data_IF_710148663259
#
_entry.id   IF_710148663259
#
_cell.length_a   1.000
_cell.length_b   1.000
_cell.length_c   1.000
_cell.angle_alpha   90.00
_cell.angle_beta   90.00
_cell.angle_gamma   90.00
#
_symmetry.space_group_name_H-M   'P 1'
#
loop_
_entity.id
_entity.type
_entity.pdbx_description
1 polymer ?
#
# COMPACT_ATOMS: atom_id res chain seq x y z
N UNK A 1 -1.49 13.71 1.35
CA UNK A 1 -2.32 12.47 1.95
C UNK A 1 -3.97 12.66 1.50
N UNK A 2 -4.20 11.82 0.13
CA UNK A 2 -5.33 12.20 -0.30
C UNK A 2 -6.74 11.40 0.44
N UNK A 3 -7.38 12.03 1.38
CA UNK A 3 -8.66 11.33 2.19
C UNK A 3 -9.56 10.91 1.49
N UNK A 4 -10.08 10.15 1.02
CA UNK A 4 -11.19 9.40 0.19
C UNK A 4 -12.76 9.84 1.42
N UNK A 5 -13.54 10.68 0.78
CA UNK A 5 -14.56 11.59 1.02
C UNK A 5 -15.46 10.29 1.91
N UNK A 6 -15.90 9.02 1.14
CA UNK A 6 -16.80 8.12 1.59
C UNK A 6 -15.87 6.85 2.15
N UNK A 7 -15.35 6.80 2.95
CA UNK A 7 -14.80 5.64 3.85
C UNK A 7 -15.93 4.50 4.34
N UNK A 8 -16.86 5.65 4.97
CA UNK A 8 -18.37 5.17 5.70
C UNK A 8 -19.07 4.22 5.05
N UNK A 9 -19.28 3.00 5.97
CA UNK A 9 -19.93 1.94 5.22
C UNK A 9 -21.16 2.44 5.14
N UNK A 10 -21.75 3.02 5.82
CA UNK A 10 -23.42 3.73 5.75
C UNK A 10 -23.28 4.77 4.92
N UNK A 11 -23.18 5.27 5.12
CA UNK A 11 -22.66 6.57 3.52
C UNK A 11 -22.67 5.68 1.62
N UNK A 12 -21.89 4.86 2.22
CA UNK A 12 -22.14 3.94 0.37
C UNK A 12 -23.09 3.01 0.78
N UNK A 13 -23.53 2.39 1.34
CA UNK A 13 -25.05 1.67 1.60
C UNK A 13 -26.18 2.32 1.42
N UNK A 14 -26.29 3.37 1.85
CA UNK A 14 -27.47 4.71 1.68
C UNK A 14 -27.36 4.81 0.13
N UNK A 15 -26.00 5.41 -0.88
CA UNK A 15 -26.21 5.53 -1.80
C UNK A 15 -26.44 4.90 -2.92
N UNK A 16 -25.91 3.42 -2.51
CA UNK A 16 -26.46 2.17 -3.39
C UNK A 16 -27.72 1.60 -3.00
N UNK A 17 -28.49 1.72 -2.17
CA UNK A 17 -30.08 1.83 -2.20
C UNK A 17 -30.68 2.67 -2.42
N UNK A 18 -30.24 3.80 -3.03
CA UNK A 18 -31.23 5.18 -3.41
C UNK A 18 -31.22 4.73 -4.65
N UNK A 19 -30.20 4.35 -5.45
CA UNK A 19 -29.69 4.16 -6.98
C UNK A 19 -30.37 2.68 -7.44
N UNK A 20 -30.08 1.84 -6.84
CA UNK A 20 -30.11 0.10 -7.25
C UNK A 20 -31.79 -0.27 -6.90
N UNK A 21 -32.51 0.38 -5.79
CA UNK A 21 -33.84 -0.06 -5.02
C UNK A 21 -34.43 1.04 -5.20
N UNK A 22 -34.36 2.16 -4.97
CA UNK A 22 -35.07 3.19 -4.95
C UNK A 22 -35.33 3.96 -7.09
N UNK A 23 -34.19 3.66 -7.57
CA UNK A 23 -34.54 4.38 -8.65
C UNK A 23 -34.03 5.68 -8.47
N UNK A 24 -33.70 6.48 -8.31
CA UNK A 24 -33.39 7.63 -7.88
C UNK A 24 -31.90 7.48 -9.02
N UNK A 25 -32.01 9.04 -9.82
CA UNK A 25 -31.48 9.18 -10.89
C UNK A 25 -29.91 9.43 -10.60
N UNK A 26 -28.94 8.61 -10.96
CA UNK A 26 -27.55 9.06 -10.95
C UNK A 26 -27.05 10.94 -10.53
N UNK A 27 -27.92 11.41 -11.96
CA UNK A 27 -27.54 12.87 -11.69
C UNK A 27 -27.88 13.98 -10.74
N UNK A 28 -29.16 13.34 -9.60
CA UNK A 28 -29.81 13.73 -8.55
C UNK A 28 -28.91 13.25 -7.74
N UNK A 29 -28.07 12.25 -7.54
CA UNK A 29 -27.60 11.70 -6.76
C UNK A 29 -26.30 13.04 -6.15
N UNK A 30 -25.74 13.07 -7.87
CA UNK A 30 -24.18 14.08 -7.76
C UNK A 30 -25.16 15.27 -7.30
N UNK A 31 -25.71 15.83 -7.52
CA UNK A 31 -26.45 17.17 -6.96
C UNK A 31 -26.46 17.43 -5.81
N UNK A 32 -27.21 16.15 -5.18
CA UNK A 32 -27.12 15.93 -3.88
C UNK A 32 -26.35 16.33 -2.53
N UNK A 33 -25.64 15.26 -3.63
CA UNK A 33 -24.26 14.92 -2.60
C UNK A 33 -22.62 15.96 -2.55
N UNK A 34 -22.80 16.14 -4.08
CA UNK A 34 -21.90 17.56 -4.48
C UNK A 34 -20.97 16.12 -5.06
N UNK A 35 -20.65 15.33 -4.99
CA UNK A 35 -19.93 14.17 -5.24
C UNK A 35 -19.60 14.08 -6.68
N UNK A 36 -18.38 13.82 -6.96
CA UNK A 36 -17.58 13.09 -8.57
C UNK A 36 -17.99 12.33 -8.67
N UNK A 37 -18.34 12.24 -10.36
CA UNK A 37 -19.11 11.27 -11.06
C UNK A 37 -17.75 9.95 -10.96
N UNK A 38 -16.95 9.66 -10.87
CA UNK A 38 -16.39 8.64 -10.72
C UNK A 38 -16.01 7.94 -9.11
N UNK A 39 -16.35 9.16 -8.20
CA UNK A 39 -16.92 8.62 -6.83
C UNK A 39 -17.52 7.59 -7.07
N UNK A 40 -19.07 7.99 -7.45
CA UNK A 40 -20.40 7.51 -8.06
C UNK A 40 -20.18 6.11 -8.40
N UNK A 41 -19.41 6.04 -9.36
CA UNK A 41 -19.11 4.83 -10.30
C UNK A 41 -18.35 3.86 -9.69
N UNK A 42 -17.52 4.30 -9.00
CA UNK A 42 -16.56 3.55 -7.98
C UNK A 42 -18.16 2.80 -6.62
N UNK A 43 -19.06 3.79 -5.93
CA UNK A 43 -19.77 2.79 -5.51
C UNK A 43 -20.74 2.15 -6.05
N UNK A 44 -21.07 2.39 -7.13
CA UNK A 44 -22.03 0.84 -7.79
C UNK A 44 -20.79 -0.05 -7.75
N UNK A 45 -19.66 0.41 -8.46
CA UNK A 45 -19.06 -1.10 -9.14
C UNK A 45 -18.67 -1.88 -7.69
N UNK A 46 -18.08 -0.98 -6.63
CA UNK A 46 -17.90 -2.27 -5.55
C UNK A 46 -18.49 -1.83 -4.47
N UNK A 47 -19.13 -3.35 -3.68
CA UNK A 47 -19.69 -3.48 -2.71
C UNK A 47 -19.61 -3.16 -1.31
N UNK A 48 -18.62 -2.46 -1.43
CA UNK A 48 -17.72 -2.25 0.03
C UNK A 48 -16.42 -1.05 -0.36
N UNK A 49 -16.43 0.26 0.21
CA UNK A 49 -15.79 1.17 -0.16
C UNK A 49 -14.60 0.24 -0.04
N UNK A 50 -13.59 0.86 -1.54
CA UNK A 50 -12.09 0.10 -1.80
C UNK A 50 -11.29 0.28 -0.45
N UNK A 51 -10.89 -0.41 0.40
CA UNK A 51 -9.71 0.10 1.57
C UNK A 51 -8.56 0.59 1.08
N UNK A 52 -7.56 0.98 2.23
CA UNK A 52 -6.28 1.36 1.15
C UNK A 52 -5.66 0.04 0.73
N UNK A 53 -5.72 0.85 -1.21
CA UNK A 53 -5.33 -0.18 -2.27
C UNK A 53 -3.79 0.21 -2.97
N UNK A 54 -2.41 -0.76 -2.58
CA UNK A 54 -1.59 0.37 -3.06
C UNK A 54 -1.80 -0.69 -4.20
N UNK A 55 -1.81 0.17 -5.44
CA UNK A 55 -1.41 -0.09 -6.70
C UNK A 55 0.47 -0.43 -7.25
N UNK A 56 1.48 0.07 -6.43
CA UNK A 56 2.28 -0.07 -6.59
C UNK A 56 3.32 -0.61 -5.29
N UNK A 57 4.10 -1.46 -5.42
CA UNK A 57 5.09 -2.16 -4.39
C UNK A 57 5.54 -0.85 -3.78
N UNK A 58 5.79 -0.58 -2.47
CA UNK A 58 6.50 0.79 -1.63
C UNK A 58 8.08 0.76 -2.45
N UNK A 59 8.25 2.23 -2.91
CA UNK A 59 9.92 2.16 -3.57
C UNK A 59 10.74 2.05 -2.22
N UNK A 60 11.50 0.96 -2.50
CA UNK A 60 12.71 0.96 -1.15
C UNK A 60 14.00 1.31 -1.98
N UNK A 61 13.99 2.84 -1.92
CA UNK A 61 15.27 3.55 -2.29
C UNK A 61 16.64 3.48 -1.59
N UNK A 62 16.44 3.28 -0.65
CA UNK A 62 17.49 3.08 0.11
C UNK A 62 18.28 1.26 0.63
N UNK A 63 17.28 0.45 0.71
CA UNK A 63 17.37 -1.10 0.72
C UNK A 63 17.29 -1.83 -0.35
N UNK A 64 16.91 -1.15 -0.96
CA UNK A 64 17.02 -2.20 -2.43
C UNK A 64 17.91 -2.88 -2.87
N UNK A 65 18.90 -1.89 -3.08
CA UNK A 65 20.28 -2.51 -4.24
C UNK A 65 20.99 -3.62 -3.01
N UNK A 66 20.75 -3.61 -1.44
CA UNK A 66 21.41 -4.07 -0.68
C UNK A 66 20.51 -5.20 -0.24
N UNK A 67 19.46 -5.24 -0.71
CA UNK A 67 18.68 -6.53 -0.25
C UNK A 67 19.27 -7.92 -0.57
N UNK A 68 19.82 -8.61 -1.77
CA UNK A 68 20.38 -9.70 -2.13
C UNK A 68 21.61 -9.92 -0.95
N UNK A 69 22.60 -8.93 -0.57
CA UNK A 69 23.39 -9.06 -0.41
C UNK A 69 23.58 -9.03 1.01
N UNK A 70 22.28 -8.60 1.97
CA UNK A 70 21.49 -9.04 3.23
C UNK A 70 21.32 -10.35 3.25
N UNK A 71 20.55 -10.71 2.37
CA UNK A 71 20.03 -12.12 2.25
C UNK A 71 20.63 -13.14 2.52
N UNK A 72 21.90 -12.63 1.49
CA UNK A 72 23.45 -13.79 1.68
C UNK A 72 23.86 -14.00 3.13
N UNK A 73 24.04 -12.55 3.13
CA UNK A 73 25.03 -12.60 4.80
C UNK A 73 24.43 -13.12 5.57
N UNK A 74 22.52 -13.34 5.86
CA UNK A 74 22.08 -14.16 6.81
C UNK A 74 21.72 -15.45 6.71
N UNK A 75 22.17 -15.66 5.49
CA UNK A 75 22.13 -16.79 4.75
C UNK A 75 23.42 -17.56 5.36
N UNK A 76 24.45 -17.18 5.31
CA UNK A 76 25.36 -17.33 5.97
C UNK A 76 25.80 -17.35 7.27
N UNK A 77 25.33 -16.42 7.95
CA UNK A 77 24.95 -16.47 9.47
C UNK A 77 24.00 -17.57 9.78
N UNK A 78 23.27 -18.31 9.41
CA UNK A 78 22.63 -19.75 9.80
C UNK A 78 23.51 -20.13 10.11
N UNK A 79 24.97 -20.82 9.10
CA UNK A 79 25.61 -22.08 9.40
C UNK A 79 26.44 -21.04 10.47
N UNK A 80 26.62 -20.46 11.11
CA UNK A 80 27.41 -20.69 11.93
C UNK A 80 27.06 -20.47 13.62
N UNK A 81 27.83 -20.65 14.72
CA UNK A 81 26.94 -20.67 16.03
C UNK A 81 26.34 -19.31 16.54
N UNK A 82 25.41 -19.05 17.20
CA UNK A 82 25.17 -18.14 17.39
C UNK A 82 25.73 -16.80 17.86
N UNK A 83 26.56 -17.21 18.55
CA UNK A 83 27.72 -16.58 19.32
C UNK A 83 28.26 -15.49 18.29
N UNK A 84 28.63 -15.95 16.66
CA UNK A 84 29.26 -15.81 15.62
C UNK A 84 28.48 -15.00 14.70
N UNK A 85 27.28 -14.85 14.43
CA UNK A 85 26.50 -14.49 13.51
C UNK A 85 26.56 -12.54 13.85
N UNK A 86 26.72 -12.49 12.75
CA UNK A 86 26.43 -10.95 12.01
C UNK A 86 25.32 -10.23 12.87
N UNK A 87 25.38 -9.25 13.54
CA UNK A 87 24.37 -7.85 14.25
C UNK A 87 24.32 -7.18 13.12
N UNK A 88 23.07 -6.60 13.38
CA UNK A 88 22.60 -5.01 12.16
C UNK A 88 23.76 -4.21 12.02
N UNK A 89 24.24 -4.01 12.90
CA UNK A 89 25.71 -3.25 13.22
C UNK A 89 26.74 -3.64 12.55
N UNK A 90 27.13 -5.12 12.37
CA UNK A 90 28.01 -5.61 11.41
C UNK A 90 27.85 -5.36 10.21
N UNK A 91 26.49 -5.78 9.98
CA UNK A 91 25.74 -6.62 8.59
C UNK A 91 26.18 -4.75 8.04
N UNK A 92 25.38 -3.72 8.64
CA UNK A 92 25.82 -2.19 8.18
C UNK A 92 26.89 -1.72 7.84
N UNK A 93 27.67 -1.69 9.14
CA UNK A 93 29.71 -1.65 8.76
C UNK A 93 30.02 -2.56 7.35
N UNK A 94 29.71 -3.63 7.36
CA UNK A 94 30.27 -4.23 6.14
C UNK A 94 29.68 -4.22 4.78
N UNK A 95 28.45 -3.51 5.07
CA UNK A 95 27.93 -2.53 3.28
C UNK A 95 28.73 -1.17 2.97
N UNK A 96 28.77 -0.46 4.51
CA UNK A 96 29.48 0.83 4.18
C UNK A 96 30.97 0.62 3.84
N UNK A 97 31.52 -0.36 3.88
CA UNK A 97 33.14 0.03 3.60
C UNK A 97 33.28 -0.55 2.20
N UNK A 98 32.56 -1.00 1.43
CA UNK A 98 32.78 -1.40 0.40
C UNK A 98 33.07 -0.33 -0.75
N UNK A 99 33.94 -0.58 -1.95
CA UNK A 99 34.51 0.58 -2.78
C UNK A 99 33.19 0.44 -3.82
N UNK A 100 33.10 1.81 -4.19
CA UNK A 100 32.07 1.79 -5.18
C UNK A 100 31.67 1.09 -6.25
N UNK A 101 32.68 0.36 -6.99
CA UNK A 101 32.73 -0.31 -8.02
C UNK A 101 31.98 -1.69 -8.19
N UNK A 102 31.03 -1.78 -7.17
CA UNK A 102 30.14 -2.84 -7.23
C UNK A 102 28.92 -2.58 -6.87
N UNK A 103 28.40 -1.07 -7.37
CA UNK A 103 26.85 -0.72 -7.17
C UNK A 103 26.05 -1.20 -9.06
#
# INVERSE_FOLDING_TARGET
RIRPLYRDMDQWLKIRQKVLVEGVSRRQILRQTGMHWQTLQKILTHSSPPGYQRTKPVKKPRIGSFLERIKQILEADREVPRKQRHTAKRIFERLSHLPAAAQ
#
